data_IF_139426111705
#
_entry.id   IF_139426111705
#
_cell.length_a   1.000
_cell.length_b   1.000
_cell.length_c   1.000
_cell.angle_alpha   90.00
_cell.angle_beta   90.00
_cell.angle_gamma   90.00
#
_symmetry.space_group_name_H-M   'P 1'
#
loop_
_entity.id
_entity.type
_entity.pdbx_description
1 polymer ?
#
# COMPACT_ATOMS: atom_id res chain seq x y z
N UNK A 1 5.50 27.42 -1.61
CA UNK A 1 4.15 27.17 -0.07
C UNK A 1 2.77 26.77 -0.55
N UNK A 2 2.50 27.35 -1.89
CA UNK A 2 0.78 27.03 -2.70
C UNK A 2 0.62 25.61 -2.34
N UNK A 3 1.45 24.68 -2.74
CA UNK A 3 1.35 23.34 -2.91
C UNK A 3 1.16 22.76 -1.54
N UNK A 4 1.52 23.00 -0.68
CA UNK A 4 1.89 22.91 1.12
C UNK A 4 0.74 23.24 1.38
N UNK A 5 -0.19 24.33 1.20
CA UNK A 5 -1.39 24.52 1.64
C UNK A 5 -2.84 23.91 1.14
N UNK A 6 -2.55 23.54 -0.30
CA UNK A 6 -3.41 23.17 -0.92
C UNK A 6 -3.69 21.23 -0.39
N UNK A 7 -2.50 21.06 -0.04
CA UNK A 7 -2.58 19.41 0.63
C UNK A 7 -2.87 19.42 2.75
N UNK A 8 -2.58 20.79 2.95
CA UNK A 8 -2.94 21.06 4.12
C UNK A 8 -4.42 21.36 4.14
N UNK A 9 -5.15 21.99 3.49
CA UNK A 9 -6.54 22.43 3.02
C UNK A 9 -7.64 21.14 2.84
N UNK A 10 -7.42 20.10 1.84
CA UNK A 10 -7.22 18.47 1.81
C UNK A 10 -7.58 18.07 2.80
N UNK A 11 -6.29 17.80 3.62
CA UNK A 11 -6.06 17.08 5.01
C UNK A 11 -7.17 17.54 5.98
N UNK A 12 -7.15 18.62 5.78
CA UNK A 12 -8.26 19.41 6.78
C UNK A 12 -9.62 19.05 6.63
N UNK A 13 -10.10 19.19 5.40
CA UNK A 13 -11.10 18.68 4.46
C UNK A 13 -11.58 17.50 5.05
N UNK A 14 -10.62 16.30 4.95
CA UNK A 14 -10.45 14.98 5.39
C UNK A 14 -11.33 14.81 6.80
N UNK A 15 -10.43 15.08 7.40
CA UNK A 15 -10.12 15.36 8.59
C UNK A 15 -11.86 15.52 9.29
N UNK A 16 -12.54 16.64 9.00
CA UNK A 16 -13.70 17.67 9.36
C UNK A 16 -14.95 16.51 8.37
N UNK A 17 -14.62 15.35 7.84
CA UNK A 17 -15.27 14.81 7.39
C UNK A 17 -15.92 13.37 7.82
N UNK A 18 -14.34 12.60 8.21
CA UNK A 18 -14.43 11.56 9.06
C UNK A 18 -15.23 12.23 10.95
N UNK A 19 -14.67 12.91 11.03
CA UNK A 19 -15.27 13.58 12.41
C UNK A 19 -16.82 14.23 12.37
N UNK A 20 -17.07 14.16 11.41
CA UNK A 20 -18.76 14.23 10.91
C UNK A 20 -19.41 12.90 10.49
N UNK A 21 -18.55 11.99 9.71
CA UNK A 21 -19.05 10.91 9.91
C UNK A 21 -19.58 10.04 11.16
N UNK A 22 -18.37 10.28 12.08
CA UNK A 22 -18.14 9.65 13.44
C UNK A 22 -19.54 10.05 13.97
N UNK A 23 -19.89 11.22 14.21
CA UNK A 23 -20.53 12.10 15.17
C UNK A 23 -21.75 11.61 14.76
N UNK A 24 -22.37 11.67 13.12
CA UNK A 24 -23.71 11.09 12.62
C UNK A 24 -23.77 9.97 13.25
N UNK A 25 -23.23 9.29 12.85
CA UNK A 25 -23.02 7.52 13.42
C UNK A 25 -23.43 7.77 14.97
N UNK A 26 -22.43 7.90 15.43
CA UNK A 26 -22.29 8.36 17.19
C UNK A 26 -23.80 9.04 17.45
N UNK A 27 -24.48 9.54 16.71
CA UNK A 27 -26.01 10.31 16.91
C UNK A 27 -26.97 9.24 16.67
N UNK A 28 -27.02 8.96 15.80
CA UNK A 28 -27.97 8.32 15.49
C UNK A 28 -28.46 6.04 15.18
N UNK A 29 -27.12 5.79 15.27
CA UNK A 29 -27.42 4.72 15.31
C UNK A 29 -27.56 3.84 16.96
N UNK A 30 -28.40 4.26 18.01
CA UNK A 30 -28.06 3.29 19.49
C UNK A 30 -27.68 2.12 19.40
N UNK A 31 -27.36 1.15 18.65
CA UNK A 31 -27.39 -0.37 18.63
C UNK A 31 -26.26 -0.41 18.10
N UNK A 32 -25.03 -0.96 18.94
CA UNK A 32 -23.46 -0.62 19.06
C UNK A 32 -22.86 -1.89 17.40
N UNK A 33 -23.74 -3.07 17.12
CA UNK A 33 -23.65 -4.09 16.24
C UNK A 33 -23.65 -3.29 14.74
N UNK A 34 -24.89 -2.87 14.47
CA UNK A 34 -24.99 -2.18 13.40
C UNK A 34 -24.19 -1.15 12.94
N UNK A 35 -23.82 -0.01 14.18
CA UNK A 35 -22.82 0.71 13.75
C UNK A 35 -21.42 0.05 12.90
N UNK A 36 -21.25 -0.59 13.85
CA UNK A 36 -19.59 -1.28 13.53
C UNK A 36 -19.77 -1.88 12.26
N UNK A 37 -20.92 -2.68 11.66
CA UNK A 37 -20.94 -3.09 10.21
C UNK A 37 -20.97 -2.16 9.40
N UNK A 38 -21.71 -1.17 9.63
CA UNK A 38 -21.43 -0.16 8.37
C UNK A 38 -20.48 0.70 8.11
N UNK A 39 -20.08 0.80 9.61
CA UNK A 39 -18.31 1.54 8.98
C UNK A 39 -17.32 0.54 9.21
N UNK A 40 -17.30 -0.60 9.32
CA UNK A 40 -17.02 -1.76 9.20
C UNK A 40 -16.63 -1.85 6.84
N UNK A 41 -17.53 -1.89 6.88
CA UNK A 41 -18.14 -2.06 5.10
C UNK A 41 -17.50 -0.77 4.08
N UNK A 42 -17.91 0.24 5.29
CA UNK A 42 -17.38 1.47 4.49
C UNK A 42 -15.54 1.40 4.36
N UNK A 43 -15.24 1.07 5.77
CA UNK A 43 -13.66 1.22 6.06
C UNK A 43 -12.75 -0.01 4.91
N UNK A 44 -13.25 -1.06 4.33
CA UNK A 44 -13.28 -2.23 3.66
C UNK A 44 -13.36 -1.59 2.32
N UNK A 45 -14.33 -0.78 1.70
CA UNK A 45 -14.23 -0.19 0.81
C UNK A 45 -13.45 0.70 0.10
N UNK A 46 -12.61 1.95 1.01
CA UNK A 46 -11.73 2.79 1.00
C UNK A 46 -10.65 1.68 1.30
N UNK A 47 -10.54 1.01 2.14
CA UNK A 47 -8.90 0.11 2.08
C UNK A 47 -8.73 -0.02 0.53
N UNK A 48 -9.50 -0.73 -0.05
CA UNK A 48 -9.46 -1.67 -1.60
C UNK A 48 -9.40 -0.53 -2.48
N UNK A 49 -9.89 0.69 -2.25
CA UNK A 49 -9.80 1.83 -3.36
C UNK A 49 -7.99 2.64 -2.91
N UNK A 50 -7.94 2.68 -1.63
CA UNK A 50 -6.17 3.11 -1.31
C UNK A 50 -5.34 1.62 -2.19
N UNK A 51 -5.52 0.47 -2.24
CA UNK A 51 -4.59 -0.49 -2.63
C UNK A 51 -4.57 -0.16 -3.97
N UNK A 52 -5.27 0.50 -5.09
CA UNK A 52 -4.96 1.22 -6.31
C UNK A 52 -3.62 1.74 -6.35
N UNK A 53 -3.02 2.59 -5.39
CA UNK A 53 -1.69 3.44 -5.18
C UNK A 53 -0.95 2.01 -5.57
N UNK A 54 -0.50 0.84 -4.26
CA UNK A 54 0.64 0.08 -4.66
C UNK A 54 0.56 -0.74 -5.79
N UNK A 55 -0.43 -0.70 -6.62
CA UNK A 55 -1.03 -1.85 -7.92
C UNK A 55 -0.76 -0.83 -8.65
N UNK A 56 -0.51 0.82 -8.85
CA UNK A 56 -0.16 1.38 -10.24
C UNK A 56 1.62 1.63 -9.62
N UNK A 57 1.88 1.33 -9.01
CA UNK A 57 3.88 1.41 -8.73
C UNK A 57 4.00 0.27 -9.28
N UNK A 58 3.57 -1.27 -9.06
CA UNK A 58 3.95 -2.28 -9.68
C UNK A 58 3.62 -2.35 -11.18
N UNK A 59 2.61 -1.65 -11.92
CA UNK A 59 2.42 -1.67 -12.76
C UNK A 59 3.55 -0.36 -13.65
N UNK A 60 3.68 0.65 -13.09
CA UNK A 60 5.27 1.40 -13.35
C UNK A 60 6.41 0.70 -13.41
N UNK A 61 7.04 -0.17 -12.28
CA UNK A 61 8.08 -1.03 -12.26
C UNK A 61 7.93 -1.78 -13.29
N UNK A 62 7.35 -2.64 -13.95
CA UNK A 62 6.78 -3.54 -15.03
C UNK A 62 7.14 -2.98 -16.11
N UNK A 63 6.39 -1.58 -16.86
CA UNK A 63 6.67 -0.82 -17.59
C UNK A 63 8.07 0.09 -18.09
N UNK A 64 9.16 0.45 -16.99
CA UNK A 64 9.84 1.04 -16.65
C UNK A 64 11.16 0.02 -16.44
N UNK A 65 10.78 -1.21 -16.26
CA UNK A 65 11.96 -2.01 -16.15
C UNK A 65 13.01 -2.19 -15.08
N UNK A 66 12.42 -0.81 -14.01
CA UNK A 66 13.00 -0.24 -12.89
C UNK A 66 12.74 -0.25 -11.69
N UNK A 67 13.22 -0.13 -10.63
CA UNK A 67 12.95 -0.39 -9.13
C UNK A 67 13.10 0.86 -8.56
N UNK A 68 13.43 1.99 -9.15
CA UNK A 68 13.75 3.45 -9.03
C UNK A 68 12.72 3.99 -7.92
N UNK A 69 11.34 3.47 -8.30
CA UNK A 69 10.35 4.20 -7.99
C UNK A 69 9.72 3.17 -7.00
N UNK A 70 10.28 1.76 -6.41
CA UNK A 70 9.64 1.07 -5.24
C UNK A 70 10.89 0.76 -4.81
N UNK A 71 10.99 1.49 -3.48
CA UNK A 71 12.36 1.31 -2.53
C UNK A 71 11.73 -0.28 -1.16
N UNK A 72 12.86 -0.93 -1.56
CA UNK A 72 13.02 -1.91 -0.93
C UNK A 72 12.33 -1.87 0.54
N UNK A 73 12.95 -1.88 1.20
CA UNK A 73 12.24 -1.44 2.78
C UNK A 73 10.99 -0.81 2.76
N UNK A 74 10.64 0.06 1.79
CA UNK A 74 9.32 0.61 2.15
C UNK A 74 8.11 -0.51 2.07
N UNK A 75 8.33 -1.48 0.72
CA UNK A 75 7.93 -2.72 0.87
C UNK A 75 7.97 -3.64 1.48
N UNK A 76 9.12 -3.99 2.08
CA UNK A 76 9.43 -4.34 3.30
C UNK A 76 8.69 -4.63 4.74
N UNK A 77 8.62 -3.30 5.25
CA UNK A 77 8.20 -2.58 6.24
C UNK A 77 6.52 -2.90 6.16
N UNK A 78 6.16 -2.10 4.54
CA UNK A 78 4.53 -2.35 4.22
C UNK A 78 4.25 -4.31 4.74
N UNK A 79 4.95 -4.80 4.08
CA UNK A 79 4.85 -6.46 4.04
C UNK A 79 4.20 -6.81 5.57
N UNK A 80 5.69 -6.89 6.23
CA UNK A 80 5.27 -7.09 7.94
C UNK A 80 4.66 -6.70 8.61
N UNK A 81 4.01 -5.01 8.45
CA UNK A 81 2.83 -4.30 9.61
C UNK A 81 1.67 -5.06 8.54
N UNK A 82 1.32 -5.26 7.14
CA UNK A 82 0.51 -6.45 6.87
C UNK A 82 0.42 -7.76 7.50
N UNK A 83 1.50 -8.56 7.84
CA UNK A 83 1.31 -9.70 8.50
C UNK A 83 0.92 -9.84 9.63
N UNK A 84 1.82 -8.37 10.99
CA UNK A 84 1.45 -8.43 12.07
C UNK A 84 -0.05 -7.92 12.25
N UNK A 85 -0.61 -6.98 11.15
CA UNK A 85 -2.10 -6.80 11.90
C UNK A 85 -2.75 -7.51 11.17
N UNK A 86 -2.46 -8.70 10.05
CA UNK A 86 -3.14 -9.17 9.82
C UNK A 86 -3.43 -10.73 10.94
N UNK A 87 -2.18 -11.01 11.53
CA UNK A 87 -2.01 -12.49 12.69
C UNK A 87 -2.54 -11.69 14.19
N UNK A 88 -3.07 -10.47 14.19
CA UNK A 88 -3.77 -9.49 14.87
C UNK A 88 -5.04 -9.79 15.03
N UNK A 89 -5.47 -9.67 13.70
CA UNK A 89 -6.89 -9.75 12.99
C UNK A 89 -7.36 -11.33 13.59
N UNK A 90 -7.03 -12.49 13.43
CA UNK A 90 -6.94 -13.77 12.92
C UNK A 90 -7.17 -14.29 14.66
N UNK A 91 -6.10 -13.80 15.48
CA UNK A 91 -6.44 -13.62 16.89
C UNK A 91 -7.77 -13.49 17.47
N UNK A 92 -8.23 -12.18 16.84
CA UNK A 92 -9.77 -11.35 17.65
C UNK A 92 -10.77 -12.02 16.68
N UNK A 93 -10.26 -12.80 15.60
CA UNK A 93 -11.34 -13.18 14.17
C UNK A 93 -12.30 -11.55 13.97
N UNK A 94 -11.33 -10.73 13.98
CA UNK A 94 -11.68 -9.49 13.47
C UNK A 94 -11.91 -9.40 11.79
N UNK A 95 -13.19 -10.06 10.88
CA UNK A 95 -13.42 -9.68 9.97
C UNK A 95 -12.70 -8.58 8.87
N UNK A 96 -13.71 -7.39 9.55
CA UNK A 96 -13.18 -5.47 9.31
C UNK A 96 -11.64 -5.31 9.11
N UNK A 97 -10.91 -5.76 9.65
CA UNK A 97 -9.03 -5.88 10.09
C UNK A 97 -8.35 -6.95 9.29
N UNK A 98 -8.83 -8.35 8.80
CA UNK A 98 -8.63 -9.36 7.96
C UNK A 98 -8.35 -9.07 7.14
N UNK A 99 -9.58 -8.61 6.07
CA UNK A 99 -9.86 -8.81 4.76
C UNK A 99 -8.69 -7.61 4.78
N UNK A 100 -8.78 -5.82 4.59
CA UNK A 100 -7.82 -5.39 4.27
C UNK A 100 -6.51 -5.37 4.49
N UNK A 101 -6.08 -5.68 5.73
CA UNK A 101 -5.02 -6.14 5.99
C UNK A 101 -3.93 -7.53 5.35
N UNK A 102 -4.96 -8.47 5.14
CA UNK A 102 -4.51 -9.58 4.43
C UNK A 102 -4.18 -9.26 3.24
N UNK A 103 -5.30 -8.51 2.41
CA UNK A 103 -4.79 -7.73 1.07
C UNK A 103 -3.36 -7.39 0.77
N UNK A 104 -2.88 -6.00 1.99
CA UNK A 104 -1.93 -5.34 1.86
C UNK A 104 -1.13 -6.21 2.36
N UNK A 105 -0.82 -7.48 2.92
CA UNK A 105 0.01 -8.55 3.07
C UNK A 105 0.30 -8.89 1.19
N UNK A 106 -0.17 -9.26 0.72
CA UNK A 106 -0.02 -10.12 -0.58
C UNK A 106 0.06 -9.32 -1.30
N UNK A 107 -0.22 -7.78 -1.36
CA UNK A 107 -0.02 -7.03 -2.14
C UNK A 107 1.46 -6.17 -1.74
N UNK A 108 1.99 -6.67 -0.63
CA UNK A 108 3.56 -6.53 -0.21
C UNK A 108 4.44 -7.39 -0.38
N UNK A 109 4.13 -8.69 -0.51
CA UNK A 109 4.53 -9.68 -0.96
C UNK A 109 4.67 -9.79 -2.62
N UNK A 110 4.04 -9.45 -3.52
CA UNK A 110 3.65 -9.02 -4.89
C UNK A 110 5.07 -8.15 -5.20
N UNK A 111 4.81 -7.01 -4.31
CA UNK A 111 5.84 -5.92 -4.44
C UNK A 111 7.16 -6.34 -3.91
N UNK A 112 7.80 -7.09 -3.12
CA UNK A 112 8.81 -7.84 -2.47
C UNK A 112 9.56 -8.58 -3.72
N UNK A 113 8.93 -9.44 -4.58
CA UNK A 113 9.01 -10.27 -5.51
C UNK A 113 9.42 -9.85 -7.03
N UNK A 114 8.48 -8.58 -7.16
CA UNK A 114 8.96 -7.84 -8.38
C UNK A 114 10.08 -7.53 -8.38
N UNK A 115 10.05 -6.61 -7.23
CA UNK A 115 11.46 -5.94 -6.87
C UNK A 115 12.37 -7.17 -6.89
N UNK A 116 12.85 -8.24 -6.35
CA UNK A 116 14.00 -9.28 -6.29
C UNK A 116 13.91 -9.68 -8.06
N UNK A 117 12.98 -9.82 -8.75
CA UNK A 117 13.14 -9.81 -10.22
C UNK A 117 13.50 -8.89 -11.29
N UNK A 118 13.54 -7.71 -10.73
CA UNK A 118 14.08 -6.44 -11.82
C UNK A 118 15.00 -6.43 -11.17
N UNK A 119 15.39 -6.13 -9.57
CA UNK A 119 16.65 -5.80 -9.78
C UNK A 119 17.58 -6.84 -9.75
N UNK A 120 17.35 -7.83 -9.96
CA UNK A 120 18.48 -9.32 -10.32
C UNK A 120 18.71 -8.90 -12.14
N UNK A 121 17.98 -8.68 -12.51
CA UNK A 121 17.62 -8.92 -14.21
C UNK A 121 18.53 -7.09 -14.59
N UNK A 122 18.55 -6.20 -13.55
CA UNK A 122 19.35 -5.20 -13.80
C UNK A 122 20.79 -4.88 -13.46
N UNK A 123 21.45 -5.84 -12.60
CA UNK A 123 22.29 -6.45 -12.18
C UNK A 123 23.22 -7.10 -13.18
N UNK A 124 22.31 -8.06 -13.96
CA UNK A 124 22.83 -9.05 -15.46
C UNK A 124 23.24 -8.26 -16.42
N UNK A 125 22.28 -7.34 -16.79
CA UNK A 125 22.01 -6.42 -18.25
C UNK A 125 23.92 -5.77 -18.00
N UNK A 126 24.27 -4.79 -16.57
CA UNK A 126 24.99 -4.23 -16.17
C UNK A 126 26.40 -4.96 -15.82
N UNK A 127 26.62 -6.16 -15.93
CA UNK A 127 27.83 -7.32 -15.91
C UNK A 127 27.99 -7.52 -17.18
N UNK A 128 27.35 -7.71 -18.01
CA UNK A 128 27.33 -8.17 -19.56
C UNK A 128 27.50 -6.61 -20.46
N UNK A 129 27.09 -5.73 -20.33
CA UNK A 129 27.45 -4.72 -20.89
C UNK A 129 28.67 -4.15 -20.46
N UNK A 130 29.73 -3.98 -19.10
CA UNK A 130 30.43 -4.24 -18.56
C UNK A 130 31.65 -4.87 -19.32
N UNK A 131 31.36 -6.25 -19.97
CA UNK A 131 32.41 -7.40 -19.94
C UNK A 131 32.49 -7.31 -21.87
N UNK A 132 31.52 -6.60 -22.39
CA UNK A 132 31.61 -6.24 -24.01
C UNK A 132 32.31 -4.92 -24.03
N UNK A 133 32.50 -4.00 -23.11
CA UNK A 133 32.93 -2.35 -23.07
C UNK A 133 34.58 -3.25 -22.85
N UNK A 134 34.40 -4.13 -22.08
CA UNK A 134 36.22 -4.12 -22.05
C UNK A 134 36.79 -4.88 -22.73
N UNK A 135 36.13 -6.06 -23.76
CA UNK A 135 36.08 -6.33 -24.51
C UNK A 135 36.82 -5.79 -25.98
N UNK A 136 36.16 -4.58 -26.12
CA UNK A 136 36.19 -3.77 -27.11
C UNK A 136 36.94 -2.76 -27.10
N UNK A 137 38.40 -2.27 -26.17
CA UNK A 137 38.97 -1.61 -25.27
C UNK A 137 40.66 -2.38 -25.45
N UNK A 138 40.44 -4.05 -25.65
CA UNK A 138 41.56 -4.81 -25.38
C UNK A 138 41.83 -5.23 -27.04
#
# INVERSE_FOLDING_TARGET
>A
MKMRIKVLSILAGELVFMTMVITLVLLTLHTHDLRSLIVGIIAIIFCIWMYASPLSIMKLVIKTKSVKYMPFWLSFTGFLNGVCWTSYALIKIDIFLLIPNGLGAILGLLQLLLYAFYYNRKAIEEHENKKENVEMVV
#
